data_IF_908752867008
#
_entry.id   IF_908752867008
#
_cell.length_a   1.000
_cell.length_b   1.000
_cell.length_c   1.000
_cell.angle_alpha   90.00
_cell.angle_beta   90.00
_cell.angle_gamma   90.00
#
_symmetry.space_group_name_H-M   'P 1'
#
loop_
_entity.id
_entity.type
_entity.pdbx_description
1 polymer ?
#
# COMPACT_ATOMS: atom_id res chain seq x y z
N UNK A 1 6.95 -8.37 17.67
CA UNK A 1 5.66 -8.69 17.04
C UNK A 1 6.04 -9.87 16.23
N UNK A 2 4.57 -10.88 16.50
CA UNK A 2 5.21 -12.54 15.46
C UNK A 2 5.15 -12.05 13.97
N UNK A 3 5.70 -12.39 13.35
CA UNK A 3 5.71 -12.43 11.80
C UNK A 3 4.48 -12.14 11.16
N UNK A 4 3.29 -12.66 11.15
CA UNK A 4 2.76 -12.57 10.81
C UNK A 4 1.66 -11.11 10.83
N UNK A 5 1.82 -10.55 12.44
CA UNK A 5 0.98 -9.53 12.94
C UNK A 5 1.83 -8.41 12.07
N UNK A 6 3.14 -8.66 12.01
CA UNK A 6 4.02 -7.50 10.79
C UNK A 6 3.82 -7.47 9.53
N UNK A 7 3.47 -8.96 9.03
CA UNK A 7 2.49 -8.39 7.68
C UNK A 7 1.22 -8.07 7.56
N UNK A 8 0.12 -8.25 8.45
CA UNK A 8 -0.66 -7.24 8.04
C UNK A 8 -0.76 -5.94 8.64
N UNK A 9 0.51 -5.26 9.46
CA UNK A 9 0.87 -3.83 9.60
C UNK A 9 1.28 -3.56 8.32
N UNK A 10 2.61 -4.06 7.60
CA UNK A 10 3.22 -3.73 6.61
C UNK A 10 3.10 -2.44 6.00
N UNK A 11 1.86 -2.92 5.01
CA UNK A 11 1.10 -1.82 4.17
C UNK A 11 1.03 -0.42 4.74
N UNK A 12 0.71 -0.65 6.13
CA UNK A 12 0.65 0.62 6.86
C UNK A 12 1.78 1.49 6.83
N UNK A 13 2.77 0.51 7.47
CA UNK A 13 4.07 1.16 7.65
C UNK A 13 4.64 1.29 6.30
N UNK A 14 4.60 0.90 5.26
CA UNK A 14 5.31 1.60 4.31
C UNK A 14 4.74 2.80 3.73
N UNK A 15 3.07 3.17 4.27
CA UNK A 15 2.68 4.34 3.52
C UNK A 15 2.83 5.07 4.77
N UNK A 16 3.29 5.06 5.95
CA UNK A 16 4.06 6.61 7.00
C UNK A 16 5.33 6.71 6.59
N UNK A 17 6.05 5.66 5.97
CA UNK A 17 7.59 5.81 5.53
C UNK A 17 7.63 6.84 4.42
N UNK A 18 6.60 6.17 3.42
CA UNK A 18 6.31 6.59 2.00
C UNK A 18 6.18 8.23 2.62
N UNK A 19 5.19 8.32 3.34
CA UNK A 19 4.57 9.84 3.58
C UNK A 19 5.43 11.01 3.92
N UNK A 20 6.27 9.99 4.90
CA UNK A 20 7.60 11.10 5.61
C UNK A 20 8.69 11.32 4.28
N UNK A 21 9.19 10.48 3.63
CA UNK A 21 10.03 10.80 2.89
C UNK A 21 9.45 11.94 1.67
N UNK A 22 8.44 11.49 1.28
CA UNK A 22 7.75 11.97 0.35
C UNK A 22 7.86 13.77 0.70
N UNK A 23 7.22 14.21 1.86
CA UNK A 23 6.66 15.26 2.96
C UNK A 23 8.48 15.98 2.79
N UNK A 24 9.52 15.62 3.21
CA UNK A 24 10.58 15.56 3.38
C UNK A 24 11.38 16.34 1.63
N UNK A 25 10.97 15.11 0.77
CA UNK A 25 11.52 15.91 -0.48
C UNK A 25 10.85 16.64 -1.06
N UNK A 26 9.48 16.50 -0.96
CA UNK A 26 8.65 18.35 -0.82
C UNK A 26 8.88 19.24 -0.73
N UNK A 27 10.27 19.36 0.43
CA UNK A 27 10.43 20.72 1.27
C UNK A 27 11.94 20.73 0.22
N UNK A 28 12.64 19.98 -0.71
CA UNK A 28 13.50 20.65 -0.83
C UNK A 28 13.97 21.36 -2.26
N UNK A 29 14.81 22.49 -1.96
CA UNK A 29 14.50 23.56 -3.26
C UNK A 29 14.98 23.38 -4.41
N UNK A 30 15.76 22.19 -4.70
CA UNK A 30 15.94 21.94 -5.75
C UNK A 30 14.76 20.94 -6.89
N UNK A 31 13.90 20.90 -6.45
CA UNK A 31 13.01 19.98 -6.90
C UNK A 31 11.74 21.22 -8.09
N UNK A 32 11.08 20.90 -8.87
CA UNK A 32 10.15 21.21 -9.50
C UNK A 32 9.51 21.53 -9.72
N UNK A 33 8.15 22.35 -10.02
CA UNK A 33 7.17 22.43 -9.83
C UNK A 33 6.08 21.07 -10.49
N UNK A 34 6.97 20.69 -11.23
CA UNK A 34 5.95 19.07 -11.86
C UNK A 34 6.52 18.06 -11.14
N UNK A 35 7.20 17.93 -10.61
CA UNK A 35 8.04 17.08 -9.61
C UNK A 35 7.26 17.14 -8.16
N UNK A 36 6.82 18.51 -7.30
CA UNK A 36 6.14 18.41 -6.86
C UNK A 36 5.13 18.05 -6.47
N UNK A 37 4.24 18.39 -7.89
CA UNK A 37 2.88 17.73 -8.32
C UNK A 37 2.87 16.13 -8.47
N UNK A 38 4.05 15.65 -8.98
CA UNK A 38 3.85 14.06 -8.91
C UNK A 38 4.13 13.67 -7.41
N UNK A 39 4.79 14.15 -6.74
CA UNK A 39 5.03 14.09 -5.05
C UNK A 39 3.45 13.71 -4.82
N UNK A 40 2.70 15.00 -4.51
CA UNK A 40 1.26 14.90 -4.06
C UNK A 40 0.45 13.99 -5.14
N UNK A 41 0.66 13.63 -6.39
CA UNK A 41 -0.22 12.39 -6.63
C UNK A 41 0.16 11.33 -5.88
N UNK A 42 1.80 10.99 -5.78
CA UNK A 42 2.02 9.32 -5.45
C UNK A 42 1.43 9.47 -3.55
N UNK A 43 1.51 10.32 -2.80
CA UNK A 43 0.95 10.60 -1.21
C UNK A 43 -0.29 10.34 -1.57
N UNK A 44 -1.16 10.88 -2.32
CA UNK A 44 -2.86 10.52 -2.48
C UNK A 44 -2.75 8.95 -2.90
N UNK A 45 -2.60 8.49 -3.60
CA UNK A 45 -2.09 6.95 -4.16
C UNK A 45 -2.00 5.74 -2.94
N UNK A 46 -0.60 6.33 -1.98
CA UNK A 46 -0.57 5.76 -0.82
C UNK A 46 -2.05 5.78 0.00
N UNK A 47 -2.17 6.89 0.13
CA UNK A 47 -3.72 7.07 1.08
C UNK A 47 -4.94 6.08 0.40
N UNK A 48 -4.70 6.04 -0.93
CA UNK A 48 -5.72 5.12 -1.23
C UNK A 48 -5.71 3.87 -1.26
N UNK A 49 -4.26 3.62 -1.50
CA UNK A 49 -3.90 2.29 -1.50
C UNK A 49 -4.27 1.48 -0.36
N UNK A 50 -3.50 2.21 0.73
CA UNK A 50 -3.85 2.14 2.42
C UNK A 50 -5.57 2.17 2.80
N UNK A 51 -6.16 2.76 2.00
CA UNK A 51 -8.14 2.90 2.95
C UNK A 51 -8.34 1.41 2.14
N UNK A 52 -8.06 1.21 0.53
CA UNK A 52 -8.33 -0.46 -0.30
C UNK A 52 -8.30 -1.05 0.43
N UNK A 53 -7.12 -1.17 0.88
CA UNK A 53 -5.88 -2.02 1.67
C UNK A 53 -6.85 -2.88 2.78
N UNK A 54 -7.09 -1.24 3.98
CA UNK A 54 -8.12 -1.40 5.03
C UNK A 54 -9.57 -1.98 4.73
N UNK A 55 -9.73 -1.88 3.50
CA UNK A 55 -11.36 -2.08 3.64
C UNK A 55 -11.37 -3.80 3.23
N UNK A 56 -10.46 -4.04 2.97
CA UNK A 56 -9.95 -5.90 2.63
C UNK A 56 -10.12 -6.15 3.93
N UNK A 57 -9.17 -5.41 4.78
CA UNK A 57 -9.12 -6.39 6.25
C UNK A 57 -10.00 -6.46 7.20
N UNK A 58 -10.84 -5.15 6.96
CA UNK A 58 -12.50 -5.44 7.67
C UNK A 58 -12.99 -6.32 7.19
N UNK A 59 -13.38 -6.17 5.51
CA UNK A 59 -14.12 -7.64 5.12
C UNK A 59 -13.50 -8.95 5.54
N UNK A 60 -12.33 -9.03 5.70
CA UNK A 60 -11.73 -10.31 5.88
C UNK A 60 -11.62 -10.46 7.28
N UNK A 61 -11.78 -9.74 7.90
CA UNK A 61 -11.74 -10.10 9.37
C UNK A 61 -13.79 -10.31 9.84
N UNK A 62 -14.18 -9.73 9.29
CA UNK A 62 -15.70 -9.61 9.16
C UNK A 62 -16.39 -11.15 9.10
N UNK A 63 -15.47 -11.50 7.50
CA UNK A 63 -15.72 -13.15 7.49
C UNK A 63 -15.31 -13.79 8.32
N UNK A 64 -14.25 -13.43 8.68
CA UNK A 64 -13.28 -14.75 9.56
C UNK A 64 -14.32 -14.66 11.10
N UNK A 65 -15.08 -13.86 11.46
CA UNK A 65 -15.62 -13.85 12.50
C UNK A 65 -16.89 -14.83 12.51
N UNK A 66 -17.93 -14.18 10.92
CA UNK A 66 -18.88 -14.98 10.58
C UNK A 66 -18.48 -16.85 10.17
N UNK A 67 -17.35 -16.86 9.64
CA UNK A 67 -16.66 -18.40 9.62
C UNK A 67 -16.79 -19.00 11.07
N UNK A 68 -16.13 -18.35 12.18
CA UNK A 68 -16.04 -19.26 13.26
C UNK A 68 -17.49 -19.28 13.88
N UNK A 69 -18.55 -18.77 13.74
CA UNK A 69 -20.09 -18.79 13.68
C UNK A 69 -20.71 -19.86 12.98
N UNK A 70 -19.95 -20.62 12.44
CA UNK A 70 -20.34 -21.57 11.61
C UNK A 70 -21.03 -21.59 10.24
N UNK A 71 -20.97 -19.54 9.75
CA UNK A 71 -21.27 -19.62 8.13
C UNK A 71 -20.10 -19.95 6.88
N UNK A 72 -20.13 -21.60 6.63
CA UNK A 72 -18.92 -21.86 5.81
C UNK A 72 -19.01 -21.20 4.28
N UNK A 73 -20.12 -20.30 4.13
CA UNK A 73 -20.14 -19.46 3.07
C UNK A 73 -19.13 -18.18 2.82
N UNK A 74 -18.50 -17.62 4.36
CA UNK A 74 -18.28 -17.32 4.73
C UNK A 74 -16.34 -17.23 4.27
N UNK A 75 -16.33 -18.88 4.46
CA UNK A 75 -15.20 -19.28 3.52
C UNK A 75 -14.48 -18.81 2.15
N UNK A 76 -15.20 -18.44 1.58
CA UNK A 76 -15.21 -17.91 0.33
C UNK A 76 -14.63 -16.84 0.11
N UNK A 77 -14.94 -15.40 1.60
CA UNK A 77 -15.35 -14.65 1.56
C UNK A 77 -13.65 -14.11 2.33
N UNK A 78 -13.75 -15.27 3.33
CA UNK A 78 -12.09 -15.17 4.02
C UNK A 78 -10.94 -15.14 3.10
N UNK A 79 -11.18 -15.94 1.95
CA UNK A 79 -9.70 -16.47 0.90
C UNK A 79 -9.62 -15.08 0.03
N UNK A 80 -10.94 -15.08 -0.41
CA UNK A 80 -11.15 -13.33 -1.43
C UNK A 80 -10.26 -12.56 -0.36
N UNK A 81 -10.51 -12.34 0.80
CA UNK A 81 -9.93 -10.70 1.16
C UNK A 81 -8.67 -10.88 1.64
N UNK A 82 -7.75 -12.31 1.51
CA UNK A 82 -6.52 -12.67 1.92
C UNK A 82 -5.73 -12.54 0.77
N UNK A 83 -6.29 -12.78 -0.56
CA UNK A 83 -5.78 -12.79 -1.73
C UNK A 83 -5.80 -11.36 -1.93
N UNK A 84 -6.80 -10.60 -2.06
CA UNK A 84 -7.05 -8.96 -2.46
C UNK A 84 -5.83 -8.39 -1.39
N UNK A 85 -5.84 -8.74 -0.17
CA UNK A 85 -4.86 -7.99 0.66
C UNK A 85 -3.24 -8.41 0.14
N UNK A 86 -2.94 -9.44 -0.21
CA UNK A 86 -2.08 -9.88 -0.83
C UNK A 86 -1.53 -9.19 -2.05
N UNK A 87 -2.19 -9.13 -2.81
CA UNK A 87 -2.01 -8.88 -4.31
C UNK A 87 -1.69 -6.90 -3.89
N UNK A 88 -2.22 -6.37 -3.44
CA UNK A 88 -2.45 -4.91 -2.62
C UNK A 88 -0.62 -4.55 -2.23
N UNK A 89 -0.59 -5.60 -1.42
CA UNK A 89 0.82 -5.74 -0.61
C UNK A 89 1.73 -6.16 -1.81
N UNK A 90 1.90 -6.93 -2.84
CA UNK A 90 2.92 -7.27 -4.17
C UNK A 90 3.01 -6.00 -4.75
N UNK A 91 1.70 -5.41 -5.19
CA UNK A 91 1.46 -4.24 -6.40
C UNK A 91 2.37 -2.91 -5.26
N UNK A 92 2.36 -2.76 -4.29
CA UNK A 92 3.07 -2.09 -3.34
C UNK A 92 4.19 -2.06 -3.08
N UNK A 93 4.90 -3.63 -3.04
CA UNK A 93 6.70 -3.29 -3.27
C UNK A 93 6.81 -3.89 -4.14
N UNK A 94 5.91 -4.40 -5.00
CA UNK A 94 6.86 -4.84 -6.41
C UNK A 94 6.84 -4.30 -7.70
N UNK A 95 5.90 -2.99 -7.01
CA UNK A 95 5.45 -2.02 -8.63
C UNK A 95 5.53 -0.52 -8.28
N UNK A 96 4.96 -0.13 -7.03
CA UNK A 96 5.04 1.25 -6.95
C UNK A 96 6.03 1.25 -6.01
N UNK A 97 6.95 0.80 -5.35
CA UNK A 97 8.35 1.50 -4.54
C UNK A 97 9.50 0.93 -5.53
N UNK A 98 9.42 0.40 -6.37
CA UNK A 98 10.40 0.53 -7.51
C UNK A 98 10.58 1.26 -8.81
N UNK A 99 9.45 1.70 -8.80
CA UNK A 99 9.13 2.79 -9.98
C UNK A 99 8.48 4.22 -9.12
N UNK A 100 8.42 4.82 -8.10
CA UNK A 100 8.08 5.52 -7.30
C UNK A 100 8.91 6.99 -8.36
N UNK A 101 10.70 6.69 -7.77
CA UNK A 101 11.27 7.69 -8.12
C UNK A 101 11.78 7.69 -10.03
N UNK A 102 11.38 6.69 -10.30
CA UNK A 102 11.31 7.13 -11.65
C UNK A 102 10.24 8.03 -12.43
N UNK A 103 8.80 8.03 -11.82
CA UNK A 103 7.69 8.35 -11.67
C UNK A 103 8.12 9.63 -11.42
N UNK A 104 8.93 10.08 -10.29
CA UNK A 104 9.23 11.67 -9.84
C UNK A 104 10.13 12.15 -10.83
N UNK A 105 11.34 11.74 -11.22
CA UNK A 105 12.09 12.48 -11.93
C UNK A 105 11.84 12.29 -13.65
N UNK A 106 10.49 10.85 -14.32
CA UNK A 106 10.50 10.87 -15.68
C UNK A 106 11.52 10.59 -16.26
N UNK A 107 12.37 9.47 -14.65
CA UNK A 107 13.58 8.82 -15.89
C UNK A 107 13.34 7.53 -15.48
N UNK A 108 13.40 6.89 -16.42
CA UNK A 108 13.09 5.27 -16.41
C UNK A 108 14.40 4.28 -16.02
N UNK A 109 15.34 5.01 -15.73
CA UNK A 109 16.77 4.31 -15.46
C UNK A 109 16.54 4.05 -14.21
N UNK A 110 15.85 5.15 -13.21
CA UNK A 110 15.06 4.93 -11.71
C UNK A 110 15.11 3.56 -11.15
N UNK A 111 14.01 3.07 -12.13
CA UNK A 111 13.94 1.75 -12.16
C UNK A 111 14.59 0.65 -11.04
N UNK A 112 14.31 0.23 -9.90
CA UNK A 112 14.75 -0.38 -9.23
C UNK A 112 14.40 -2.18 -10.27
N UNK A 113 15.19 -3.03 -10.38
CA UNK A 113 15.33 -4.09 -10.33
C UNK A 113 14.72 -5.24 -9.37
#
# INVERSE_FOLDING_TARGET
>A
MKKIGKWFIEPYIIVTQEWQLLSQRNKEESITGSEKRRIKELKFFNIMLAAVYTLFCYMFLGDLVMLIRGNWVSLMGVVFGFLMMLLLKRIQVSRYLKRRDAYIKKDETLIKQ
#
